data_IF_165622597146
#
_entry.id   IF_165622597146
#
_cell.length_a   1.000
_cell.length_b   1.000
_cell.length_c   1.000
_cell.angle_alpha   90.00
_cell.angle_beta   90.00
_cell.angle_gamma   90.00
#
_symmetry.space_group_name_H-M   'P 1'
#
loop_
_entity.id
_entity.type
_entity.pdbx_description
1 polymer ?
#
# COMPACT_ATOMS: atom_id res chain seq x y z
N UNK A 1 -15.58 1.67 -19.24
CA UNK A 1 -15.25 2.29 -17.57
C UNK A 1 -15.27 3.25 -17.42
N UNK A 2 -16.17 3.54 -16.32
CA UNK A 2 -16.12 5.01 -15.41
C UNK A 2 -15.01 5.29 -15.21
N UNK A 3 -14.85 6.88 -15.03
CA UNK A 3 -14.06 7.85 -14.58
C UNK A 3 -13.51 7.73 -13.52
N UNK A 4 -14.71 7.35 -12.35
CA UNK A 4 -14.11 7.25 -11.05
C UNK A 4 -13.86 6.24 -10.72
N UNK A 5 -14.00 5.00 -11.06
CA UNK A 5 -13.31 3.86 -11.03
C UNK A 5 -11.68 3.65 -11.31
N UNK A 6 -11.45 4.52 -12.15
CA UNK A 6 -9.74 4.58 -12.06
C UNK A 6 -9.24 5.39 -11.42
N UNK A 7 -10.00 6.66 -10.84
CA UNK A 7 -9.91 7.49 -9.89
C UNK A 7 -9.22 6.72 -8.75
N UNK A 8 -10.34 6.20 -8.06
CA UNK A 8 -9.85 5.01 -6.81
C UNK A 8 -8.99 4.44 -6.91
N UNK A 9 -8.28 3.44 -8.42
CA UNK A 9 -7.87 2.51 -8.25
C UNK A 9 -6.23 2.97 -8.51
N UNK A 10 -5.69 4.37 -9.12
CA UNK A 10 -5.11 5.17 -8.63
C UNK A 10 -4.64 6.05 -7.62
N UNK A 11 -5.91 6.17 -7.16
CA UNK A 11 -5.55 6.57 -5.10
C UNK A 11 -4.85 6.00 -4.14
N UNK A 12 -5.61 4.13 -4.71
CA UNK A 12 -4.61 3.41 -4.19
C UNK A 12 -3.64 3.10 -4.25
N UNK A 13 -3.18 2.84 -5.58
CA UNK A 13 -1.98 3.30 -5.89
C UNK A 13 -0.55 4.15 -4.99
N UNK A 14 -1.11 5.40 -5.55
CA UNK A 14 -0.40 6.42 -5.20
C UNK A 14 -0.07 6.13 -3.11
N UNK A 15 -1.53 5.96 -2.66
CA UNK A 15 -1.50 5.65 -1.09
C UNK A 15 -0.81 4.52 -0.38
N UNK A 16 -0.40 3.83 -1.52
CA UNK A 16 0.85 2.17 -1.52
C UNK A 16 2.11 2.65 -1.91
N UNK A 17 2.91 3.76 -2.73
CA UNK A 17 3.63 4.71 -2.77
C UNK A 17 4.10 5.16 -1.79
N UNK A 18 3.15 5.98 -1.41
CA UNK A 18 3.67 6.89 0.02
C UNK A 18 3.68 6.70 1.25
N UNK A 19 2.81 5.28 1.48
CA UNK A 19 3.21 4.60 2.27
C UNK A 19 5.01 3.59 2.45
N UNK A 20 5.14 3.16 0.95
CA UNK A 20 6.56 2.40 0.88
C UNK A 20 8.14 3.88 1.09
N UNK A 21 7.26 4.89 0.47
CA UNK A 21 8.09 5.84 0.31
C UNK A 21 8.47 6.34 1.70
N UNK A 22 7.09 7.01 2.68
CA UNK A 22 7.93 7.48 3.71
C UNK A 22 7.52 6.42 5.35
N UNK A 23 8.19 5.29 4.32
CA UNK A 23 7.95 3.95 5.82
C UNK A 23 7.15 4.22 7.01
N UNK A 24 6.04 4.00 6.20
CA UNK A 24 4.72 3.92 7.41
C UNK A 24 3.80 3.31 7.64
N UNK A 25 3.74 2.66 8.30
CA UNK A 25 3.06 1.55 8.85
C UNK A 25 1.29 1.73 8.40
N UNK A 26 1.02 2.69 8.42
CA UNK A 26 -1.18 2.90 8.69
C UNK A 26 -0.60 3.39 6.95
N UNK A 27 -0.44 3.62 6.23
CA UNK A 27 -0.43 4.34 5.09
C UNK A 27 -0.30 2.68 3.99
N UNK A 28 0.85 1.78 4.61
CA UNK A 28 1.02 0.57 4.12
C UNK A 28 -0.80 -0.75 4.15
N UNK A 29 -1.23 -0.42 4.98
CA UNK A 29 -2.14 -0.94 5.97
C UNK A 29 -3.61 -0.51 4.70
N UNK A 30 -3.78 1.42 5.19
CA UNK A 30 -4.21 1.84 4.15
C UNK A 30 -4.73 1.28 2.46
N UNK A 31 -3.21 0.68 1.79
CA UNK A 31 -3.27 0.38 0.44
C UNK A 31 -3.36 -0.41 0.58
N UNK A 32 -3.72 -1.55 1.20
CA UNK A 32 -4.22 -3.00 1.27
C UNK A 32 -5.75 -2.79 1.09
N UNK A 33 -6.29 -1.84 2.38
CA UNK A 33 -7.51 -1.72 2.22
C UNK A 33 -8.37 -1.46 0.95
N UNK A 34 -7.70 -0.02 0.40
CA UNK A 34 -8.56 0.35 -0.51
C UNK A 34 -7.72 -0.58 -2.13
N UNK A 35 -6.81 -1.00 -1.93
CA UNK A 35 -6.44 -2.44 -2.85
C UNK A 35 -7.72 -3.76 -2.74
N UNK A 36 -8.44 -3.66 -1.69
CA UNK A 36 -9.04 -4.88 -1.84
C UNK A 36 -10.78 -4.45 -1.45
N UNK A 37 -11.23 -3.21 -1.86
CA UNK A 37 -12.20 -2.69 -2.23
C UNK A 37 -11.97 -2.29 -3.63
N UNK A 38 -11.13 -1.96 -4.64
CA UNK A 38 -10.55 -2.13 -5.60
C UNK A 38 -10.88 -3.54 -6.68
N UNK A 39 -11.12 -4.19 -5.38
CA UNK A 39 -11.21 -5.99 -6.26
C UNK A 39 -12.12 -5.99 -7.03
N UNK A 40 -13.52 -5.44 -5.91
CA UNK A 40 -14.74 -5.89 -6.17
C UNK A 40 -15.31 -4.75 -7.37
N UNK A 41 -14.72 -4.11 -7.97
CA UNK A 41 -14.96 -3.61 -9.24
C UNK A 41 -14.18 -4.30 -10.49
N UNK A 42 -14.86 -4.79 -11.27
CA UNK A 42 -14.67 -5.65 -12.51
C UNK A 42 -13.27 -5.07 -13.41
N UNK A 43 -13.39 -3.98 -13.41
CA UNK A 43 -12.41 -2.80 -14.24
C UNK A 43 -11.36 -2.22 -13.75
N UNK A 44 -10.99 -2.84 -12.63
CA UNK A 44 -9.82 -1.94 -12.21
C UNK A 44 -9.25 -2.90 -10.85
N UNK A 45 -9.46 -4.45 -11.15
CA UNK A 45 -9.15 -5.37 -10.46
C UNK A 45 -7.72 -5.47 -10.65
N UNK A 46 -7.07 -5.46 -11.51
CA UNK A 46 -5.77 -5.73 -11.73
C UNK A 46 -5.02 -4.37 -11.13
N UNK A 47 -5.55 -3.26 -11.39
CA UNK A 47 -4.67 -1.87 -10.44
C UNK A 47 -5.02 -2.46 -8.59
N UNK A 48 -6.07 -2.95 -8.47
CA UNK A 48 -6.16 -3.46 -6.19
C UNK A 48 -5.07 -4.24 -6.68
N UNK A 49 -5.27 -5.49 -6.99
CA UNK A 49 -4.25 -6.34 -6.81
C UNK A 49 -2.28 -5.78 -6.78
N UNK A 50 -2.36 -4.73 -7.09
CA UNK A 50 -0.82 -4.09 -7.61
C UNK A 50 -0.47 -3.35 -6.43
N UNK A 51 -2.02 -2.71 -5.62
CA UNK A 51 -1.89 -1.53 -4.70
C UNK A 51 -1.60 -2.83 -3.74
N UNK A 52 -2.54 -3.99 -3.15
CA UNK A 52 -2.72 -4.97 -2.48
C UNK A 52 -1.07 -5.37 -2.25
N UNK A 53 -0.20 -6.00 -3.80
CA UNK A 53 1.10 -6.68 -3.00
C UNK A 53 2.09 -5.11 -2.52
N UNK A 54 1.82 -3.81 -3.31
CA UNK A 54 2.79 -2.84 -2.68
C UNK A 54 2.76 -2.82 -1.16
N UNK A 55 1.32 -3.19 -1.09
CA UNK A 55 1.11 -2.21 0.17
C UNK A 55 1.87 -3.00 1.29
N UNK A 56 1.30 -4.63 0.89
CA UNK A 56 1.70 -5.92 1.82
C UNK A 56 3.74 -5.65 1.95
N UNK A 57 3.93 -5.34 0.62
CA UNK A 57 5.72 -5.71 0.25
C UNK A 57 6.06 -4.44 1.32
N UNK A 58 5.41 -3.02 1.25
CA UNK A 58 5.82 -1.91 2.11
C UNK A 58 5.81 -1.81 3.33
N UNK A 59 4.50 -2.71 3.74
CA UNK A 59 4.33 -3.28 5.12
C UNK A 59 5.43 -3.72 5.91
N UNK A 60 6.29 -5.11 5.48
CA UNK A 60 7.03 -5.69 5.46
C UNK A 60 8.51 -5.26 5.89
N UNK A 61 8.70 -4.49 3.98
CA UNK A 61 10.00 -3.28 4.47
C UNK A 61 10.19 -2.53 5.95
N UNK A 62 8.74 -1.83 6.20
CA UNK A 62 8.64 -1.09 7.19
C UNK A 62 8.85 -1.35 8.45
N UNK A 63 8.19 -2.66 8.85
CA UNK A 63 8.52 -3.37 9.65
C UNK A 63 10.16 -3.84 10.18
N UNK A 64 10.35 -4.69 9.30
CA UNK A 64 11.93 -4.67 9.28
C UNK A 64 12.67 -3.88 9.59
N UNK A 65 12.21 -2.59 8.96
CA UNK A 65 13.20 -0.97 8.80
C UNK A 65 13.17 -0.65 10.46
N UNK A 66 12.06 -0.56 10.91
CA UNK A 66 11.85 0.16 12.13
C UNK A 66 12.56 -0.65 13.51
N UNK A 67 12.62 -2.15 13.29
CA UNK A 67 13.19 -3.47 14.45
C UNK A 67 14.73 -2.67 13.71
N UNK A 68 15.46 -2.58 13.04
CA UNK A 68 16.49 -2.27 12.52
C UNK A 68 17.01 -1.00 13.34
N UNK A 69 16.21 0.05 13.66
CA UNK A 69 16.58 1.54 13.94
C UNK A 69 16.44 0.98 15.40
N UNK A 70 15.70 0.47 15.86
CA UNK A 70 15.60 0.00 17.75
C UNK A 70 16.90 -0.58 17.86
N UNK A 71 17.36 -1.37 16.80
CA UNK A 71 18.58 -1.82 17.42
C UNK A 71 19.87 -1.93 17.61
N UNK A 72 19.92 -0.48 16.18
CA UNK A 72 21.47 0.24 16.33
C UNK A 72 21.24 1.38 17.77
N UNK A 73 20.13 1.75 18.16
CA UNK A 73 20.04 2.48 19.50
C UNK A 73 20.11 1.95 20.45
N UNK A 74 20.70 0.51 20.97
CA UNK A 74 20.42 -0.36 21.91
C UNK A 74 22.37 -0.78 22.06
N UNK A 75 22.70 -0.03 20.62
CA UNK A 75 24.34 -0.62 20.86
C UNK A 75 25.34 0.32 21.03
#
# INVERSE_FOLDING_TARGET
MNYVDQIIGWGALLIALAGVGFQHEWLCVLAVVFGIVAMFFKDIRGMGITSISIGVIGWLMTTLYSSSQVFELFQ
#
